data_IF_511269891578
#
_entry.id   IF_511269891578
#
_cell.length_a   1.000
_cell.length_b   1.000
_cell.length_c   1.000
_cell.angle_alpha   90.00
_cell.angle_beta   90.00
_cell.angle_gamma   90.00
#
_symmetry.space_group_name_H-M   'P 1'
#
loop_
_entity.id
_entity.type
_entity.pdbx_description
1 polymer ?
#
# COMPACT_ATOMS: atom_id res chain seq x y z
N UNK A 1 4.52 -12.98 28.21
CA UNK A 1 3.51 -14.00 27.81
C UNK A 1 2.48 -13.35 26.57
N UNK A 2 2.00 -13.21 25.57
CA UNK A 2 1.16 -12.61 25.17
C UNK A 2 -0.33 -13.52 25.67
N UNK A 3 -1.11 -12.07 26.07
CA UNK A 3 -2.36 -12.42 26.97
C UNK A 3 -3.59 -13.01 26.05
N UNK A 4 -2.97 -13.34 24.36
CA UNK A 4 -3.83 -13.34 23.81
C UNK A 4 -3.91 -14.52 22.84
N UNK A 5 -5.02 -15.78 22.99
CA UNK A 5 -4.73 -16.91 21.85
C UNK A 5 -4.83 -17.26 20.26
N UNK A 6 -5.79 -16.17 20.45
CA UNK A 6 -6.20 -15.64 18.96
C UNK A 6 -5.63 -14.31 18.18
N UNK A 7 -5.36 -14.34 17.08
CA UNK A 7 -5.45 -13.17 16.30
C UNK A 7 -5.72 -13.27 14.88
N UNK A 8 -6.88 -12.32 14.53
CA UNK A 8 -7.68 -12.42 13.33
C UNK A 8 -7.16 -10.90 12.37
N UNK A 9 -6.82 -11.44 11.70
CA UNK A 9 -6.74 -10.07 10.18
C UNK A 9 -7.62 -9.68 9.36
N UNK A 10 -8.64 -9.00 9.70
CA UNK A 10 -9.78 -9.10 8.65
C UNK A 10 -9.15 -7.94 7.53
N UNK A 11 -9.04 -8.24 6.08
CA UNK A 11 -8.68 -6.87 5.48
C UNK A 11 -10.15 -7.19 3.97
N UNK A 12 -10.46 -6.03 3.81
CA UNK A 12 -11.28 -6.13 2.35
C UNK A 12 -10.97 -5.41 1.32
N UNK A 13 -10.90 -5.84 0.17
CA UNK A 13 -10.51 -5.52 -1.27
C UNK A 13 -11.17 -4.50 -1.69
N UNK A 14 -10.87 -2.77 -2.32
CA UNK A 14 -11.23 -2.06 -2.77
C UNK A 14 -12.38 -1.12 -1.50
N UNK A 15 -12.39 -1.13 -0.48
CA UNK A 15 -13.60 -0.60 0.77
C UNK A 15 -12.84 0.79 0.97
N UNK A 16 -13.76 1.29 0.62
CA UNK A 16 -13.48 3.02 0.85
C UNK A 16 -14.12 3.13 2.61
N UNK A 17 -13.58 4.26 3.61
CA UNK A 17 -13.95 4.29 4.70
C UNK A 17 -15.04 5.32 5.06
N UNK A 18 -14.78 6.21 4.07
CA UNK A 18 -15.90 6.99 4.13
C UNK A 18 -17.78 6.10 3.51
N UNK A 19 -17.36 5.14 3.20
CA UNK A 19 -18.74 4.61 2.67
C UNK A 19 -19.43 3.58 4.01
N UNK A 20 -18.35 3.48 4.69
CA UNK A 20 -18.95 2.81 6.04
C UNK A 20 -19.73 3.61 7.41
N UNK A 21 -20.85 3.15 7.62
CA UNK A 21 -21.73 4.54 8.67
C UNK A 21 -21.06 4.77 9.52
N UNK A 22 -20.12 3.60 10.29
CA UNK A 22 -19.37 3.52 11.20
C UNK A 22 -18.59 5.26 11.30
N UNK A 23 -17.81 5.63 10.04
CA UNK A 23 -17.23 6.62 9.82
C UNK A 23 -17.70 7.75 8.71
N UNK A 24 -19.10 7.99 8.96
CA UNK A 24 -20.28 8.98 9.05
C UNK A 24 -21.10 8.94 7.85
N UNK A 25 -21.09 8.04 7.10
CA UNK A 25 -21.51 7.68 5.87
C UNK A 25 -22.74 7.41 5.66
N UNK A 26 -23.81 7.96 4.82
CA UNK A 26 -25.59 8.35 5.28
C UNK A 26 -26.57 7.25 5.40
N UNK A 27 -25.60 5.83 4.53
CA UNK A 27 -26.62 4.82 4.47
C UNK A 27 -25.77 4.09 5.17
N UNK A 28 -26.86 3.27 6.33
CA UNK A 28 -26.62 2.08 7.40
C UNK A 28 -25.90 0.70 6.18
N UNK A 29 -24.54 0.71 5.92
CA UNK A 29 -24.04 0.15 5.23
C UNK A 29 -23.20 -1.32 5.91
N UNK A 30 -23.17 -0.71 7.14
CA UNK A 30 -22.48 -1.70 7.72
C UNK A 30 -22.77 -1.93 9.36
N UNK A 31 -23.69 -2.56 9.66
CA UNK A 31 -24.41 -2.36 10.93
C UNK A 31 -23.62 -3.29 11.87
N UNK A 32 -23.39 -4.39 11.31
CA UNK A 32 -22.31 -5.23 12.01
C UNK A 32 -20.87 -5.01 12.79
N UNK A 33 -20.80 -4.07 11.39
CA UNK A 33 -19.16 -3.25 11.88
C UNK A 33 -18.92 -2.39 12.72
N UNK A 34 -20.30 -1.87 12.52
CA UNK A 34 -20.45 -0.35 13.63
C UNK A 34 -20.68 -0.94 14.93
N UNK A 35 -21.40 -1.66 15.07
CA UNK A 35 -21.68 -2.38 16.60
C UNK A 35 -20.14 -2.83 16.73
N UNK A 36 -19.40 -3.55 15.98
CA UNK A 36 -18.24 -3.79 16.43
C UNK A 36 -17.26 -2.58 16.70
N UNK A 37 -17.28 -1.64 16.21
CA UNK A 37 -16.55 -0.05 16.51
C UNK A 37 -16.92 0.27 17.74
N UNK A 38 -18.30 0.45 18.27
CA UNK A 38 -18.86 0.70 19.40
C UNK A 38 -17.87 0.21 20.21
N UNK A 39 -17.69 -0.53 20.65
CA UNK A 39 -16.68 -1.37 21.47
C UNK A 39 -14.97 -1.55 21.02
N UNK A 40 -14.87 -1.35 20.27
CA UNK A 40 -13.34 -1.19 19.74
C UNK A 40 -12.31 0.31 19.62
N UNK A 41 -11.38 0.35 18.97
CA UNK A 41 -10.55 1.71 18.95
C UNK A 41 -10.61 1.76 17.66
N UNK A 42 -10.92 2.57 17.21
CA UNK A 42 -11.10 3.39 15.99
C UNK A 42 -10.24 3.75 15.10
N UNK A 43 -9.06 3.66 14.15
CA UNK A 43 -8.06 4.91 13.50
C UNK A 43 -9.25 5.43 12.58
N UNK A 44 -8.97 6.98 12.40
CA UNK A 44 -9.54 8.34 11.79
C UNK A 44 -8.75 8.27 10.47
N UNK A 45 -7.29 8.01 11.09
CA UNK A 45 -6.09 8.11 10.22
C UNK A 45 -5.34 7.24 9.95
N UNK A 46 -5.72 5.98 9.71
CA UNK A 46 -4.89 4.77 8.69
C UNK A 46 -4.57 5.38 7.16
N UNK A 47 -3.73 4.89 6.87
CA UNK A 47 -2.89 5.05 5.46
C UNK A 47 -2.51 3.50 4.99
N UNK A 48 -3.02 2.55 3.72
CA UNK A 48 -1.91 1.86 3.19
C UNK A 48 -1.21 2.36 2.22
N UNK A 49 0.08 1.32 2.94
CA UNK A 49 1.63 1.53 2.55
C UNK A 49 1.22 1.97 0.87
N UNK A 50 0.48 1.73 0.05
CA UNK A 50 0.37 1.69 -1.37
C UNK A 50 -1.28 1.76 -1.53
N UNK A 51 -1.71 1.92 -3.19
CA UNK A 51 -2.82 1.98 -3.48
C UNK A 51 -3.23 1.01 -4.09
N UNK A 52 -2.60 0.04 -4.45
CA UNK A 52 -2.76 -1.29 -5.52
C UNK A 52 -2.32 -2.60 -4.03
N UNK A 53 -3.51 -3.78 -4.45
CA UNK A 53 -3.60 -4.39 -3.55
C UNK A 53 -2.43 -5.26 -3.91
N UNK A 54 -1.52 -5.64 -4.70
CA UNK A 54 -0.40 -6.59 -4.88
C UNK A 54 0.46 -5.98 -3.84
N UNK A 55 0.90 -4.68 -3.60
CA UNK A 55 1.88 -4.13 -3.34
C UNK A 55 1.36 -3.56 -1.70
N UNK A 56 -0.09 -3.39 -1.46
CA UNK A 56 0.01 -2.95 0.03
C UNK A 56 -0.23 -4.03 1.05
N UNK A 57 -1.02 -5.46 1.07
CA UNK A 57 -0.56 -6.79 1.05
C UNK A 57 0.42 -7.17 1.52
N UNK A 58 1.54 -7.13 0.90
CA UNK A 58 3.17 -8.00 1.71
C UNK A 58 3.65 -6.93 2.65
N UNK A 59 3.51 -5.75 2.11
CA UNK A 59 3.90 -4.27 3.16
C UNK A 59 2.73 -4.48 4.58
N UNK A 60 1.70 -5.10 4.67
CA UNK A 60 0.99 -5.31 5.35
C UNK A 60 1.15 -6.13 6.52
N UNK A 61 1.41 -7.15 6.07
CA UNK A 61 1.97 -8.64 6.29
C UNK A 61 3.37 -9.04 7.04
N UNK A 62 4.46 -7.43 6.30
CA UNK A 62 5.40 -8.07 6.41
C UNK A 62 6.40 -6.55 7.91
N UNK A 63 5.20 -6.00 7.55
CA UNK A 63 5.70 -4.56 8.43
C UNK A 63 6.34 -3.85 7.69
N UNK A 64 7.22 -4.23 6.71
CA UNK A 64 8.41 -2.95 5.98
C UNK A 64 7.60 -2.18 4.35
N UNK A 65 8.04 -1.41 3.91
CA UNK A 65 7.80 -0.48 3.17
C UNK A 65 7.74 -1.29 1.79
N UNK A 66 6.55 -0.95 0.70
CA UNK A 66 6.50 -1.64 -0.67
C UNK A 66 7.61 -2.39 -1.31
N UNK A 67 9.09 -1.70 -1.11
CA UNK A 67 9.97 -1.19 -1.73
C UNK A 67 10.90 -2.34 -1.32
N UNK A 68 10.96 -2.86 0.22
CA UNK A 68 11.55 -4.33 0.77
C UNK A 68 10.57 -5.25 0.58
N UNK A 69 9.24 -4.85 0.85
CA UNK A 69 7.92 -6.17 0.94
C UNK A 69 8.45 -6.56 -0.30
N UNK A 70 7.66 -5.87 -1.59
CA UNK A 70 8.03 -6.90 -3.00
C UNK A 70 9.61 -6.76 -3.55
N UNK A 71 10.12 -7.53 -3.44
CA UNK A 71 11.23 -7.44 -3.96
C UNK A 71 11.13 -7.57 -5.17
N UNK A 72 10.88 -6.90 -5.73
CA UNK A 72 10.83 -6.20 -7.39
C UNK A 72 12.13 -6.82 -7.70
N UNK A 73 12.66 -7.64 -8.16
CA UNK A 73 13.59 -7.74 -9.00
C UNK A 73 12.95 -7.82 -10.74
N UNK A 74 11.91 -6.81 -10.72
CA UNK A 74 12.39 -6.43 -11.94
C UNK A 74 13.08 -5.58 -12.80
N UNK A 75 13.91 -6.96 -13.44
CA UNK A 75 15.20 -6.56 -14.50
C UNK A 75 14.50 -5.20 -15.06
N UNK A 76 15.25 -4.45 -14.97
CA UNK A 76 14.99 -3.28 -15.53
C UNK A 76 16.21 -3.13 -16.27
N UNK A 77 16.78 -3.89 -16.39
CA UNK A 77 17.67 -4.70 -17.91
C UNK A 77 16.49 -5.09 -19.20
N UNK A 78 15.92 -5.44 -19.09
CA UNK A 78 14.88 -5.87 -20.03
C UNK A 78 13.71 -4.43 -20.94
N UNK A 79 13.48 -3.28 -19.86
CA UNK A 79 13.01 -2.41 -20.70
C UNK A 79 14.03 -1.23 -21.39
N UNK A 80 15.55 -1.27 -20.74
CA UNK A 80 16.25 -0.34 -21.69
C UNK A 80 17.04 -0.91 -22.79
N UNK A 81 16.75 -2.26 -22.80
CA UNK A 81 17.57 -3.06 -24.18
C UNK A 81 16.84 -2.97 -25.37
N UNK A 82 15.82 -2.07 -25.73
CA UNK A 82 15.07 -2.02 -27.15
C UNK A 82 14.84 -0.50 -27.71
N UNK A 83 15.73 -0.13 -27.61
CA UNK A 83 15.90 0.86 -28.78
C UNK A 83 17.31 1.77 -29.28
N UNK A 84 17.73 0.81 -30.43
CA UNK A 84 19.02 1.50 -31.42
C UNK A 84 20.04 1.74 -31.01
N UNK A 85 20.55 1.12 -31.13
CA UNK A 85 22.16 0.92 -32.05
C UNK A 85 22.06 2.24 -32.86
N UNK A 86 23.42 3.52 -32.18
CA UNK A 86 24.17 4.69 -32.77
C UNK A 86 24.88 5.18 -32.10
N UNK A 87 26.00 5.20 -32.81
CA UNK A 87 27.43 5.76 -32.09
C UNK A 87 27.40 6.87 -31.29
N UNK A 88 28.15 7.11 -30.47
CA UNK A 88 28.17 8.74 -30.27
C UNK A 88 28.89 9.00 -28.85
N UNK A 89 30.41 9.09 -28.56
CA UNK A 89 31.21 9.68 -27.54
C UNK A 89 30.43 10.75 -26.73
N UNK A 90 30.09 11.11 -25.50
CA UNK A 90 30.78 12.21 -24.71
C UNK A 90 30.22 12.71 -23.17
N UNK A 91 31.63 12.30 -22.29
CA UNK A 91 31.30 13.11 -20.48
C UNK A 91 30.11 13.28 -20.22
N UNK A 92 30.37 12.98 -18.71
CA UNK A 92 29.62 14.29 -17.95
C UNK A 92 27.98 14.39 -17.57
N UNK A 93 27.39 14.14 -16.53
CA UNK A 93 26.88 14.85 -15.37
C UNK A 93 25.86 14.34 -14.52
N UNK A 94 26.00 14.80 -13.37
CA UNK A 94 25.14 13.75 -12.60
C UNK A 94 23.66 14.67 -12.32
N UNK A 95 22.95 13.91 -11.90
CA UNK A 95 22.08 14.97 -11.00
C UNK A 95 20.70 13.81 -10.94
N UNK A 96 20.30 13.25 -9.64
CA UNK A 96 19.36 13.56 -8.76
C UNK A 96 18.20 13.94 -9.34
N UNK A 97 17.02 12.93 -9.26
CA UNK A 97 15.65 13.54 -8.55
C UNK A 97 14.74 12.66 -8.47
N UNK A 98 14.70 12.38 -7.28
CA UNK A 98 13.71 11.40 -6.52
C UNK A 98 12.65 12.34 -6.53
N UNK A 99 11.43 12.41 -6.83
CA UNK A 99 10.55 13.25 -7.08
C UNK A 99 9.27 12.14 -6.55
N UNK A 100 8.94 11.98 -5.28
CA UNK A 100 7.63 11.77 -4.13
C UNK A 100 6.35 12.23 -4.91
N UNK A 101 5.59 11.50 -5.75
CA UNK A 101 4.04 12.40 -6.14
C UNK A 101 3.23 11.71 -4.95
N UNK A 102 2.03 12.37 -4.83
CA UNK A 102 1.33 12.77 -3.71
C UNK A 102 0.15 11.40 -3.61
#
# INVERSE_FOLDING_TARGET
MSEWEHVILLSADALRADHLSCYGYRRDTSPVLDDFAAESLRFTRAYSASSHTREAMPALLTGEYPDAAIDVHVDTQTQYKKTGTHRGSTSKHRLNDVRCAE
#
